data_IF_387491679582
#
_entry.id   IF_387491679582
#
_cell.length_a   1.000
_cell.length_b   1.000
_cell.length_c   1.000
_cell.angle_alpha   90.00
_cell.angle_beta   90.00
_cell.angle_gamma   90.00
#
_symmetry.space_group_name_H-M   'P 1'
#
loop_
_entity.id
_entity.type
_entity.pdbx_description
1 polymer ?
#
# COMPACT_ATOMS: atom_id res chain seq x y z
N UNK A 1 -20.49 -35.29 30.48
CA UNK A 1 -20.69 -35.41 28.68
C UNK A 1 -21.14 -34.43 28.35
N UNK A 2 -21.91 -33.18 29.13
CA UNK A 2 -22.50 -31.95 29.13
C UNK A 2 -21.24 -30.85 28.55
N UNK A 3 -19.70 -31.20 29.27
CA UNK A 3 -18.73 -30.08 29.06
C UNK A 3 -17.99 -30.10 27.50
N UNK A 4 -18.34 -31.25 27.05
CA UNK A 4 -17.83 -31.06 25.32
C UNK A 4 -18.44 -30.38 24.81
N UNK A 5 -20.02 -30.45 24.88
CA UNK A 5 -20.49 -29.87 23.92
C UNK A 5 -20.64 -28.02 23.85
N UNK A 6 -20.20 -27.79 25.37
CA UNK A 6 -20.10 -26.23 25.89
C UNK A 6 -18.56 -25.58 25.06
N UNK A 7 -17.50 -26.04 25.14
CA UNK A 7 -16.24 -26.25 24.16
C UNK A 7 -16.37 -25.78 23.04
N UNK A 8 -17.15 -26.83 22.11
CA UNK A 8 -17.26 -26.78 20.80
C UNK A 8 -18.01 -25.39 20.26
N UNK A 9 -19.03 -25.08 21.13
CA UNK A 9 -19.76 -23.97 20.79
C UNK A 9 -18.64 -22.48 21.00
N UNK A 10 -17.99 -22.68 22.09
CA UNK A 10 -17.00 -21.57 21.76
C UNK A 10 -15.88 -21.62 20.85
N UNK A 11 -15.18 -22.54 20.15
CA UNK A 11 -14.66 -22.41 19.64
C UNK A 11 -15.31 -22.09 18.34
N UNK A 12 -16.20 -22.28 17.94
CA UNK A 12 -16.98 -22.20 16.59
C UNK A 12 -17.26 -19.93 16.70
N UNK A 13 -17.64 -19.96 17.92
CA UNK A 13 -17.25 -18.39 18.13
C UNK A 13 -16.27 -17.63 17.70
N UNK A 14 -15.20 -17.96 18.20
CA UNK A 14 -13.72 -17.38 18.02
C UNK A 14 -13.40 -17.23 16.93
N UNK A 15 -13.76 -17.93 15.55
CA UNK A 15 -13.51 -17.53 14.27
C UNK A 15 -13.90 -16.85 13.53
N UNK A 16 -15.75 -16.10 14.30
CA UNK A 16 -16.13 -15.14 13.52
C UNK A 16 -16.04 -13.71 14.31
N UNK A 17 -15.22 -13.50 15.69
CA UNK A 17 -15.38 -12.42 16.33
C UNK A 17 -13.54 -11.81 15.97
N UNK A 18 -12.87 -13.11 15.31
CA UNK A 18 -11.61 -12.50 14.58
C UNK A 18 -11.80 -12.17 13.34
N UNK A 19 -13.11 -12.97 12.64
CA UNK A 19 -13.11 -11.75 11.20
C UNK A 19 -13.85 -10.66 11.25
N UNK A 20 -14.85 -10.26 12.13
CA UNK A 20 -14.80 -9.10 12.22
C UNK A 20 -14.16 -8.09 12.14
N UNK A 21 -13.32 -8.29 13.31
CA UNK A 21 -11.42 -6.97 13.25
C UNK A 21 -10.74 -7.36 12.38
N UNK A 22 -10.80 -8.41 11.79
CA UNK A 22 -9.84 -8.77 10.29
C UNK A 22 -9.50 -7.79 8.89
N UNK A 23 -10.84 -7.24 8.63
CA UNK A 23 -11.79 -6.59 7.26
C UNK A 23 -10.72 -5.15 7.16
N UNK A 24 -10.88 -4.52 8.16
CA UNK A 24 -10.47 -2.92 8.65
C UNK A 24 -8.59 -3.17 8.46
N UNK A 25 -8.31 -4.39 9.42
CA UNK A 25 -6.70 -4.11 9.70
C UNK A 25 -6.26 -4.61 8.41
N UNK A 26 -6.96 -5.62 7.67
CA UNK A 26 -6.27 -6.05 6.57
C UNK A 26 -5.85 -4.96 5.62
N UNK A 27 -7.27 -4.50 4.92
CA UNK A 27 -6.50 -3.38 3.88
C UNK A 27 -5.84 -2.33 4.63
N UNK A 28 -5.28 -1.63 6.13
CA UNK A 28 -4.63 -0.79 6.37
C UNK A 28 -3.49 -1.76 6.57
N UNK A 29 -2.83 -2.80 6.34
CA UNK A 29 -1.80 -3.97 6.77
C UNK A 29 -0.87 -3.51 5.34
N UNK A 30 -2.06 -4.06 3.95
CA UNK A 30 -1.96 -3.68 2.44
C UNK A 30 -1.28 -2.27 2.43
N UNK A 31 -1.87 -1.34 3.04
CA UNK A 31 -1.84 0.05 2.71
C UNK A 31 -0.57 0.43 3.10
N UNK A 32 0.03 -0.07 4.15
CA UNK A 32 0.58 0.09 5.10
C UNK A 32 2.15 -0.57 4.57
N UNK A 33 1.69 -1.88 4.01
CA UNK A 33 3.00 -2.35 3.18
C UNK A 33 3.22 -1.58 2.02
N UNK A 34 2.21 -2.05 0.63
CA UNK A 34 2.65 -0.86 -0.34
C UNK A 34 3.30 0.86 -0.25
N UNK A 35 3.23 1.16 0.81
CA UNK A 35 3.56 2.58 0.86
C UNK A 35 5.15 2.37 1.17
N UNK A 36 5.22 1.20 2.32
CA UNK A 36 7.00 1.27 2.82
C UNK A 36 7.60 0.75 2.08
N UNK A 37 7.28 -0.21 1.13
CA UNK A 37 7.76 -0.76 0.02
C UNK A 37 8.09 0.08 -1.23
N UNK A 38 6.83 0.48 -1.97
CA UNK A 38 7.21 1.75 -3.12
C UNK A 38 8.05 2.98 -2.29
N UNK A 39 8.25 3.09 -1.36
CA UNK A 39 9.04 4.22 -0.91
C UNK A 39 10.49 3.83 -0.71
N UNK A 40 10.66 2.80 -0.46
CA UNK A 40 12.01 2.04 -0.03
C UNK A 40 12.98 1.91 -1.43
N UNK A 41 12.24 1.27 -2.20
CA UNK A 41 12.26 1.10 -3.79
C UNK A 41 12.61 2.03 -4.80
N UNK A 42 11.87 3.06 -4.50
CA UNK A 42 12.06 4.09 -5.06
C UNK A 42 13.44 5.24 -4.63
N UNK A 43 13.53 5.11 -3.29
CA UNK A 43 14.71 5.74 -2.68
C UNK A 43 15.91 4.76 -3.42
N UNK A 44 15.78 3.73 -2.70
CA UNK A 44 16.86 2.48 -3.57
C UNK A 44 17.17 3.41 -5.25
N UNK A 45 16.25 3.21 -5.95
CA UNK A 45 16.22 3.83 -7.30
C UNK A 45 17.03 5.16 -7.59
N UNK A 46 16.32 6.53 -6.46
CA UNK A 46 17.24 7.24 -6.58
C UNK A 46 18.90 7.44 -6.26
N UNK A 47 19.40 6.69 -5.52
CA UNK A 47 20.59 6.80 -5.81
C UNK A 47 21.46 6.00 -6.57
N UNK A 48 20.46 5.48 -7.48
CA UNK A 48 21.02 4.79 -8.52
C UNK A 48 20.93 4.72 -10.19
N UNK A 49 20.19 6.11 -10.21
CA UNK A 49 18.97 6.61 -10.51
C UNK A 49 19.71 5.91 -12.59
N UNK A 50 20.94 6.34 -12.55
CA UNK A 50 21.26 5.90 -13.66
C UNK A 50 21.77 3.97 -13.93
N UNK A 51 21.33 3.11 -13.41
CA UNK A 51 21.29 2.17 -13.14
C UNK A 51 20.28 1.24 -14.20
N UNK A 52 20.22 0.98 -15.21
CA UNK A 52 18.89 0.88 -16.32
C UNK A 52 18.16 -0.46 -16.02
N UNK A 53 19.35 -1.45 -15.69
CA UNK A 53 18.51 -2.26 -15.23
C UNK A 53 17.70 -2.40 -13.80
N UNK A 54 18.32 -1.85 -12.61
CA UNK A 54 17.43 -1.75 -11.64
C UNK A 54 16.45 -0.76 -11.93
N UNK A 55 16.06 0.13 -12.23
CA UNK A 55 14.82 1.02 -13.07
C UNK A 55 13.90 0.36 -13.97
N UNK A 56 14.30 -0.77 -14.57
CA UNK A 56 13.67 -1.49 -15.12
C UNK A 56 13.14 -2.32 -14.59
N UNK A 57 13.35 -2.95 -13.74
CA UNK A 57 12.76 -3.83 -12.60
C UNK A 57 11.89 -2.88 -11.75
N UNK A 58 12.31 -1.93 -10.87
CA UNK A 58 12.16 -1.32 -10.07
C UNK A 58 10.15 -0.31 -10.84
N UNK A 59 10.44 -0.14 -12.32
CA UNK A 59 8.99 -0.53 -12.75
C UNK A 59 8.26 -1.14 -13.12
N UNK A 60 8.80 -2.41 -13.32
CA UNK A 60 7.81 -3.85 -13.56
C UNK A 60 7.59 -4.37 -12.21
N UNK A 61 8.22 -4.24 -11.11
CA UNK A 61 7.27 -4.40 -9.75
C UNK A 61 6.04 -2.95 -9.42
N UNK A 62 6.87 -1.95 -9.62
CA UNK A 62 5.72 -0.79 -9.08
C UNK A 62 4.49 -0.99 -10.02
N UNK A 63 4.46 -1.16 -11.35
CA UNK A 63 3.38 -1.37 -12.51
C UNK A 63 2.65 -2.39 -12.01
N UNK A 64 2.94 -3.90 -11.89
CA UNK A 64 2.59 -4.76 -10.82
C UNK A 64 1.65 -4.63 -9.69
N UNK A 65 2.27 -3.44 -9.02
CA UNK A 65 1.68 -3.20 -7.57
C UNK A 65 0.64 -2.61 -7.68
N UNK A 66 0.56 -1.11 -8.41
CA UNK A 66 -0.07 -0.57 -8.86
C UNK A 66 -1.46 -1.29 -9.40
N UNK A 67 -1.51 -2.46 -10.25
CA UNK A 67 -2.49 -2.83 -11.01
C UNK A 67 -3.21 -4.35 -9.70
N UNK A 68 -2.49 -4.51 -8.96
CA UNK A 68 -3.05 -5.04 -7.67
C UNK A 68 -3.54 -4.47 -7.15
N UNK A 69 -3.20 -3.42 -6.59
CA UNK A 69 -4.41 -2.28 -5.67
C UNK A 69 -5.45 -1.91 -6.51
N UNK A 70 -5.38 -1.48 -7.83
CA UNK A 70 -6.81 -0.86 -8.46
C UNK A 70 -7.61 -2.11 -8.43
N UNK A 71 -7.62 -3.83 -8.45
CA UNK A 71 -8.18 -4.22 -7.95
C UNK A 71 -8.55 -4.69 -6.45
N UNK A 72 -7.83 -4.55 -5.59
CA UNK A 72 -8.18 -4.48 -3.84
C UNK A 72 -9.81 -4.25 -3.65
N UNK A 73 -10.14 -4.96 -2.81
CA UNK A 73 -11.70 -4.87 -1.96
C UNK A 73 -11.26 -3.52 -0.72
N UNK A 74 -11.95 -2.30 -1.11
CA UNK A 74 -12.04 -1.41 -0.39
C UNK A 74 -13.66 -1.41 0.50
N UNK A 75 -12.76 -1.06 1.66
CA UNK A 75 -13.64 -1.40 2.88
C UNK A 75 -14.29 0.35 2.49
N UNK A 76 -15.61 0.49 3.13
CA UNK A 76 -16.58 1.05 3.06
C UNK A 76 -16.14 2.89 3.74
N UNK A 77 -15.23 2.46 5.04
CA UNK A 77 -14.87 3.34 5.69
C UNK A 77 -13.98 4.36 5.35
N UNK A 78 -12.68 3.61 4.21
CA UNK A 78 -11.78 4.22 3.77
C UNK A 78 -11.56 4.78 2.12
N UNK A 79 -13.09 4.18 1.81
CA UNK A 79 -13.08 4.61 0.38
C UNK A 79 -12.52 5.77 -0.07
N UNK A 80 -12.79 7.18 0.60
CA UNK A 80 -12.32 8.19 0.32
C UNK A 80 -10.53 8.04 0.25
N UNK A 81 -9.96 7.30 1.30
CA UNK A 81 -8.37 6.95 1.21
C UNK A 81 -7.71 6.32 0.20
N UNK A 82 -8.33 5.81 -0.32
CA UNK A 82 -7.86 4.23 -1.91
C UNK A 82 -7.99 5.64 -3.02
N UNK A 83 -8.38 6.83 -3.59
CA UNK A 83 -8.16 7.03 -4.73
C UNK A 83 -6.42 7.67 -4.38
N UNK A 84 -6.12 8.14 -3.26
CA UNK A 84 -4.87 8.78 -2.75
C UNK A 84 -3.54 7.38 -3.02
N UNK A 85 -4.02 6.52 -2.43
CA UNK A 85 -3.22 5.34 -2.30
C UNK A 85 -2.58 5.12 -4.31
N UNK A 86 -3.79 4.81 -5.19
CA UNK A 86 -3.86 4.71 -6.23
C UNK A 86 -2.58 6.00 -7.05
N UNK A 87 -3.13 6.87 -7.04
CA UNK A 87 -2.50 8.04 -6.99
C UNK A 87 -1.39 7.96 -6.80
N UNK A 88 -0.40 7.46 -5.45
CA UNK A 88 0.75 7.45 -4.86
C UNK A 88 1.70 6.61 -5.83
N UNK A 89 0.70 4.99 -5.60
CA UNK A 89 1.19 3.95 -6.43
C UNK A 89 1.35 4.45 -8.43
N UNK A 90 0.57 5.17 -8.74
CA UNK A 90 0.78 5.76 -10.15
C UNK A 90 2.25 6.88 -10.36
N UNK A 91 2.45 7.75 -9.32
CA UNK A 91 3.52 8.11 -9.11
C UNK A 91 4.86 7.30 -8.71
N UNK A 92 4.88 7.07 -8.19
CA UNK A 92 6.06 5.94 -8.19
C UNK A 92 6.10 4.59 -9.75
N UNK A 93 5.32 4.71 -9.63
CA UNK A 93 5.49 3.87 -11.16
C UNK A 93 6.10 4.39 -12.37
N UNK A 94 5.42 5.85 -12.92
CA UNK A 94 5.94 6.52 -13.59
C UNK A 94 7.18 7.32 -13.34
N UNK A 95 7.69 7.36 -11.79
CA UNK A 95 8.79 7.57 -11.43
C UNK A 95 10.32 6.72 -11.94
N UNK A 96 9.73 5.32 -11.86
CA UNK A 96 10.65 3.82 -12.65
C UNK A 96 10.59 4.44 -13.83
N UNK A 97 9.22 4.84 -14.12
CA UNK A 97 9.48 4.65 -15.75
C UNK A 97 10.25 6.25 -16.53
N UNK A 98 10.60 6.69 -15.55
CA UNK A 98 11.22 8.52 -16.38
C UNK A 98 12.94 7.73 -16.39
N UNK A 99 13.14 6.90 -15.16
CA UNK A 99 14.76 6.00 -14.85
C UNK A 99 14.54 5.15 -15.92
N UNK A 100 14.22 4.77 -16.56
CA UNK A 100 13.68 3.56 -17.45
C UNK A 100 14.59 4.56 -18.80
N UNK A 101 13.98 6.06 -18.78
CA UNK A 101 14.22 6.64 -20.28
C UNK A 101 15.26 7.66 -19.89
N UNK A 102 15.83 7.13 -18.83
CA UNK A 102 17.19 8.05 -18.19
C UNK A 102 16.96 9.61 -18.28
N UNK A 103 15.55 9.69 -18.13
CA UNK A 103 15.17 11.42 -17.46
C UNK A 103 14.89 11.32 -15.67
N UNK A 104 16.48 11.76 -15.40
CA UNK A 104 16.65 11.91 -13.79
C UNK A 104 15.31 12.82 -13.15
N UNK A 105 15.72 14.10 -13.99
CA UNK A 105 14.75 14.99 -13.10
C UNK A 105 13.21 14.76 -13.26
N UNK A 106 12.66 14.32 -13.95
CA UNK A 106 11.48 13.51 -14.51
C UNK A 106 11.15 12.72 -13.12
N UNK A 107 12.36 12.21 -12.72
CA UNK A 107 12.02 10.62 -11.63
C UNK A 107 11.54 11.33 -10.33
N UNK A 108 12.57 12.62 -10.03
CA UNK A 108 12.60 13.51 -9.12
C UNK A 108 10.69 13.77 -9.04
N UNK A 109 11.03 14.57 -9.80
CA UNK A 109 9.54 15.08 -9.70
C UNK A 109 8.06 14.27 -9.35
N UNK A 110 8.10 13.24 -9.96
CA UNK A 110 7.41 12.11 -9.94
C UNK A 110 7.48 11.17 -8.39
N UNK A 111 8.74 10.47 -7.82
CA UNK A 111 9.06 11.30 -6.35
C UNK A 111 8.25 12.03 -5.30
N UNK A 112 8.39 13.17 -6.02
CA UNK A 112 7.97 14.21 -4.75
C UNK A 112 6.64 14.18 -4.56
N UNK A 113 5.56 14.12 -6.09
CA UNK A 113 4.62 14.07 -6.00
C UNK A 113 3.97 12.37 -5.19
N UNK A 114 4.46 11.57 -5.69
CA UNK A 114 4.17 10.29 -4.42
C UNK A 114 4.19 10.36 -3.16
N UNK A 115 5.19 11.52 -2.44
CA UNK A 115 5.46 11.64 -1.22
C UNK A 115 4.29 12.56 -0.70
N UNK A 116 3.83 13.82 -1.54
CA UNK A 116 2.78 14.84 -1.79
C UNK A 116 1.20 13.29 -1.25
N UNK A 117 1.14 12.63 -1.88
CA UNK A 117 0.00 11.69 -2.27
C UNK A 117 -0.34 10.72 -0.83
N UNK A 118 0.73 10.73 -0.30
CA UNK A 118 1.59 9.81 0.76
C UNK A 118 0.75 10.70 1.77
N UNK A 119 0.98 12.24 1.99
CA UNK A 119 1.09 12.84 3.04
C UNK A 119 -0.52 13.49 3.16
N UNK A 120 -1.23 13.08 1.78
CA UNK A 120 -2.73 13.84 1.96
C UNK A 120 -3.92 11.96 2.65
N UNK A 121 -2.75 11.00 1.57
CA UNK A 121 -3.79 9.91 2.68
C UNK A 121 -3.27 9.59 3.94
N UNK A 122 -2.13 10.12 4.63
CA UNK A 122 -1.85 10.10 6.00
C UNK A 122 -3.48 10.94 6.75
N UNK A 123 -3.47 12.08 6.39
CA UNK A 123 -4.06 13.05 6.69
C UNK A 123 -5.70 12.51 6.65
N UNK A 124 -5.95 11.74 5.46
CA UNK A 124 -7.49 11.75 5.26
C UNK A 124 -7.51 10.28 6.44
N UNK A 125 -6.43 9.55 6.67
CA UNK A 125 -7.17 8.47 7.63
C UNK A 125 -6.63 9.30 9.31
N UNK A 126 -5.67 9.99 9.48
CA UNK A 126 -5.85 10.76 10.65
C UNK A 126 -7.55 11.16 11.19
N UNK A 127 -7.92 11.69 10.22
CA UNK A 127 -9.59 12.50 10.01
C UNK A 127 -10.48 11.52 10.31
N UNK A 128 -10.37 10.49 9.97
CA UNK A 128 -11.21 8.83 10.08
C UNK A 128 -10.69 8.34 11.26
N UNK A 129 -9.63 8.74 12.24
CA UNK A 129 -9.21 8.00 13.23
C UNK A 129 -9.24 6.63 13.06
N UNK A 130 -8.42 6.67 12.03
CA UNK A 130 -7.20 5.15 11.82
C UNK A 130 -5.46 5.47 11.43
N UNK A 131 -5.12 4.33 12.21
CA UNK A 131 -3.41 4.30 12.43
C UNK A 131 -2.88 3.38 11.40
N UNK A 132 -2.31 3.59 10.54
CA UNK A 132 -1.49 2.44 10.12
C UNK A 132 -0.31 1.71 10.93
N UNK A 133 -0.10 0.25 10.45
CA UNK A 133 1.09 0.01 11.20
C UNK A 133 2.09 0.10 10.41
N UNK A 134 3.20 0.33 11.47
CA UNK A 134 4.63 0.21 10.93
C UNK A 134 5.19 -0.72 10.90
N UNK A 135 6.25 -0.83 9.16
CA UNK A 135 6.86 -1.90 9.09
C UNK A 135 8.47 -1.17 8.37
#
# INVERSE_FOLDING_TARGET
MSTRRHWLKLLLLLPLLVSGHAFGGTYLNRVAMLIAQSSRECEYLRRRVNDKDLALLVHSVSKARLDAASRMNVPKEVVNVHPHLLLMLENYERAAFSATEGQAEKFLIYQVRAREEEQILRGVLKQLRFSLPEY
#
